data_IF_226554468614
#
_entry.id   IF_226554468614
#
_cell.length_a   1.000
_cell.length_b   1.000
_cell.length_c   1.000
_cell.angle_alpha   90.00
_cell.angle_beta   90.00
_cell.angle_gamma   90.00
#
_symmetry.space_group_name_H-M   'P 1'
#
loop_
_entity.id
_entity.type
_entity.pdbx_description
1 polymer ?
#
# COMPACT_ATOMS: atom_id res chain seq x y z
N UNK A 1 24.03 4.52 1.96
CA UNK A 1 23.41 5.93 2.65
C UNK A 1 22.40 6.39 1.21
N UNK A 2 21.36 6.10 0.86
CA UNK A 2 20.30 6.59 -0.29
C UNK A 2 20.45 7.80 -0.30
N UNK A 3 20.69 8.33 -1.26
CA UNK A 3 20.49 10.19 -1.36
C UNK A 3 19.50 10.24 -2.52
N UNK A 4 18.10 11.07 -1.31
CA UNK A 4 17.36 11.19 -1.80
C UNK A 4 16.91 12.42 -2.72
N UNK A 5 16.73 11.93 -3.85
CA UNK A 5 16.51 13.68 -4.69
C UNK A 5 15.72 14.33 -4.30
N UNK A 6 15.69 15.75 -4.30
CA UNK A 6 15.17 17.49 -3.58
C UNK A 6 14.13 17.10 -4.67
N UNK A 7 13.09 16.31 -4.61
CA UNK A 7 11.95 16.24 -5.31
C UNK A 7 10.30 15.15 -4.40
N UNK A 8 11.22 14.36 -3.64
CA UNK A 8 10.19 13.01 -3.47
C UNK A 8 10.21 13.48 -1.72
N UNK A 9 9.69 15.22 -1.36
CA UNK A 9 9.53 15.19 0.04
C UNK A 9 7.86 14.80 0.26
N UNK A 10 7.13 14.70 -0.33
CA UNK A 10 5.88 14.36 -0.35
C UNK A 10 5.80 12.90 -0.73
N UNK A 11 6.78 11.79 -0.84
CA UNK A 11 6.21 10.30 -0.78
C UNK A 11 5.75 9.64 0.18
N UNK A 12 4.56 9.64 0.66
CA UNK A 12 3.81 9.37 1.82
C UNK A 12 3.50 7.69 1.82
N UNK A 13 3.34 7.33 2.93
CA UNK A 13 3.25 5.73 2.64
C UNK A 13 4.14 4.60 2.28
N UNK A 14 4.04 3.38 2.68
CA UNK A 14 4.20 1.93 1.64
C UNK A 14 2.98 1.79 1.06
N UNK A 15 3.38 2.30 -0.11
CA UNK A 15 2.80 2.05 -1.54
C UNK A 15 3.09 0.95 -2.14
N UNK A 16 1.70 -0.70 -1.31
CA UNK A 16 2.03 -1.30 -2.39
C UNK A 16 1.11 -1.23 -3.99
N UNK A 17 2.35 -2.07 -5.02
CA UNK A 17 1.78 -2.44 -6.10
C UNK A 17 2.30 -3.35 -6.71
N UNK A 18 1.61 -4.61 -6.87
CA UNK A 18 2.62 -5.66 -7.24
C UNK A 18 2.89 -5.66 -8.96
N UNK A 19 2.48 -5.10 -9.52
CA UNK A 19 3.35 -4.91 -11.21
C UNK A 19 4.56 -4.53 -10.77
N UNK A 20 5.32 -5.50 -11.19
CA UNK A 20 6.59 -5.24 -11.46
C UNK A 20 7.06 -3.94 -11.68
N UNK A 21 6.52 -3.72 -12.90
CA UNK A 21 6.61 -2.16 -13.73
C UNK A 21 6.00 -0.91 -12.70
N UNK A 22 5.35 -1.51 -11.54
CA UNK A 22 4.72 -0.40 -11.02
C UNK A 22 6.00 -0.52 -9.47
N UNK A 23 5.97 -1.81 -8.88
CA UNK A 23 7.00 -1.77 -7.58
C UNK A 23 8.34 -0.47 -7.98
N UNK A 24 9.00 -0.82 -9.62
CA UNK A 24 10.30 -0.34 -9.56
C UNK A 24 9.73 1.31 -10.04
N UNK A 25 8.20 1.79 -10.48
CA UNK A 25 7.95 3.03 -10.22
C UNK A 25 8.06 3.55 -8.68
N UNK A 26 7.71 2.44 -8.03
CA UNK A 26 7.12 2.51 -6.08
C UNK A 26 8.88 2.95 -5.53
N UNK A 27 9.46 2.07 -6.00
CA UNK A 27 10.78 2.45 -5.58
C UNK A 27 11.69 3.62 -6.11
N UNK A 28 11.37 4.14 -7.26
CA UNK A 28 11.96 5.26 -7.46
C UNK A 28 11.20 6.31 -7.35
N UNK A 29 10.14 6.35 -6.58
CA UNK A 29 9.67 7.24 -5.71
C UNK A 29 10.11 7.21 -4.46
N UNK A 30 10.72 6.28 -3.98
CA UNK A 30 10.79 5.80 -2.49
C UNK A 30 10.39 5.57 -1.83
N UNK A 31 9.14 5.01 -2.32
CA UNK A 31 8.04 4.04 -1.02
C UNK A 31 9.03 2.24 -1.28
N UNK A 32 8.78 1.70 -0.16
CA UNK A 32 8.80 0.33 0.19
C UNK A 32 8.26 -0.57 -0.80
N UNK A 33 8.32 -1.21 -1.54
CA UNK A 33 7.46 -2.38 -2.42
C UNK A 33 7.41 -3.81 -0.61
N UNK A 34 6.13 -4.24 -0.17
CA UNK A 34 5.68 -5.00 0.65
C UNK A 34 4.77 -6.22 -0.17
N UNK A 35 5.06 -7.17 -0.02
CA UNK A 35 4.18 -8.79 -0.61
C UNK A 35 2.91 -8.48 0.14
N UNK A 36 1.93 -8.64 -0.35
CA UNK A 36 0.77 -8.86 0.33
C UNK A 36 -0.40 -10.03 -0.04
N UNK A 37 -1.08 -10.72 0.45
CA UNK A 37 -2.27 -11.23 -0.46
C UNK A 37 -3.09 -10.42 -0.82
N UNK A 38 -4.31 -10.81 -0.88
CA UNK A 38 -5.67 -10.10 -1.58
C UNK A 38 -6.23 -9.75 -0.77
N UNK A 39 -6.32 -10.37 0.54
CA UNK A 39 -7.05 -10.65 1.59
C UNK A 39 -6.65 -9.77 2.98
N UNK A 40 -5.41 -9.19 2.94
CA UNK A 40 -4.66 -8.83 3.92
C UNK A 40 -4.56 -6.95 3.09
N UNK A 41 -3.78 -6.21 4.25
CA UNK A 41 -3.35 -5.31 4.09
C UNK A 41 -1.83 -4.80 4.85
N UNK A 42 -1.70 -3.33 4.46
CA UNK A 42 -0.73 -2.86 4.74
C UNK A 42 -1.02 -1.96 5.53
N UNK A 43 -0.11 -1.18 6.36
CA UNK A 43 -0.34 -0.21 7.05
C UNK A 43 1.26 0.63 7.72
N UNK A 44 1.04 1.73 7.43
CA UNK A 44 2.07 2.85 7.17
C UNK A 44 1.37 3.95 8.59
N UNK A 45 1.52 3.70 9.68
CA UNK A 45 1.25 4.27 10.99
C UNK A 45 1.98 5.94 10.88
N UNK A 46 2.82 5.80 10.81
CA UNK A 46 3.79 6.71 10.84
C UNK A 46 2.81 8.42 10.00
N UNK A 47 2.28 7.84 8.39
CA UNK A 47 1.49 8.43 7.70
C UNK A 47 0.17 8.50 7.17
N UNK A 48 -0.13 7.34 8.74
CA UNK A 48 -1.90 6.82 8.58
C UNK A 48 -2.23 6.44 7.20
N UNK A 49 -1.18 6.17 6.32
CA UNK A 49 -1.97 5.55 4.72
C UNK A 49 -2.17 3.23 5.31
N UNK A 50 -3.17 3.32 4.88
CA UNK A 50 -3.51 1.60 4.72
C UNK A 50 -4.06 1.12 3.10
N UNK A 51 -3.51 0.37 2.86
CA UNK A 51 -3.95 -0.55 1.67
C UNK A 51 -3.44 -1.70 1.54
N UNK A 52 -4.24 -1.98 0.65
CA UNK A 52 -4.65 -3.59 0.01
C UNK A 52 -4.67 -3.80 -1.21
N UNK A 53 -4.40 -4.94 -1.90
CA UNK A 53 -4.16 -5.44 -3.30
C UNK A 53 -5.38 -5.02 -4.19
N UNK A 54 -6.64 -5.46 -3.34
CA UNK A 54 -7.65 -5.36 -4.09
C UNK A 54 -8.10 -6.44 -5.52
N UNK A 55 -8.34 -5.51 -6.37
CA UNK A 55 -8.25 -5.85 -8.16
C UNK A 55 -6.76 -6.05 -8.26
N UNK A 56 -5.97 -6.06 -8.21
CA UNK A 56 -4.82 -5.91 -8.55
C UNK A 56 -4.61 -7.74 -8.60
N UNK A 57 -4.80 -8.19 -7.48
CA UNK A 57 -4.88 -9.89 -7.04
C UNK A 57 -6.13 -10.48 -6.84
N UNK A 58 -7.00 -10.22 -6.89
CA UNK A 58 -8.22 -10.83 -6.79
C UNK A 58 -8.88 -11.02 -7.45
N UNK A 59 -9.35 -12.13 -7.92
CA UNK A 59 -10.02 -12.77 -9.10
C UNK A 59 -11.08 -13.00 -9.24
N UNK A 60 -12.11 -12.28 -7.92
CA UNK A 60 -13.35 -12.01 -7.95
C UNK A 60 -13.65 -11.27 -6.79
N UNK A 61 -15.42 -10.40 -7.03
CA UNK A 61 -14.98 -8.97 -5.85
C UNK A 61 -15.27 -9.14 -4.35
N UNK A 62 -15.47 -10.96 -4.00
CA UNK A 62 -15.46 -11.30 -2.76
C UNK A 62 -14.28 -11.32 -2.43
N UNK A 63 -12.95 -11.81 -2.73
CA UNK A 63 -11.74 -11.57 -2.22
C UNK A 63 -11.52 -9.80 -2.37
N UNK A 64 -11.66 -9.03 -3.32
CA UNK A 64 -11.37 -7.70 -3.01
C UNK A 64 -12.68 -7.42 -1.59
N UNK A 65 -13.19 -7.69 -1.72
CA UNK A 65 -13.97 -6.77 -0.23
C UNK A 65 -13.53 -7.44 0.94
N UNK A 66 -12.85 -8.60 1.39
CA UNK A 66 -12.66 -8.75 2.03
C UNK A 66 -11.34 -8.38 2.72
N UNK A 67 -10.12 -8.15 1.82
CA UNK A 67 -9.04 -7.24 1.83
C UNK A 67 -9.70 -5.27 2.42
N UNK A 68 -10.76 -5.08 1.11
CA UNK A 68 -10.87 -3.58 1.55
C UNK A 68 -12.02 -3.37 3.33
N UNK A 69 -12.19 -5.12 3.71
CA UNK A 69 -13.37 -4.32 4.85
C UNK A 69 -12.11 -4.56 6.19
N UNK A 70 -11.07 -5.43 5.48
CA UNK A 70 -9.95 -5.11 7.15
C UNK A 70 -9.43 -3.75 6.61
N UNK A 71 -9.46 -3.52 5.80
CA UNK A 71 -8.62 -1.73 5.08
C UNK A 71 -9.20 -1.00 5.91
N UNK A 72 -10.98 -0.89 5.97
CA UNK A 72 -11.60 0.31 6.88
C UNK A 72 -11.34 -0.09 8.24
N UNK A 73 -11.53 -1.21 8.44
CA UNK A 73 -11.54 -1.37 10.14
C UNK A 73 -10.54 -0.76 10.49
N UNK A 74 -9.06 -1.03 9.28
CA UNK A 74 -8.11 -0.33 10.00
C UNK A 74 -7.78 1.33 10.32
N UNK A 75 -8.68 1.96 9.29
CA UNK A 75 -8.64 3.29 8.95
C UNK A 75 -9.39 3.91 10.22
N UNK A 76 -10.71 2.88 10.75
CA UNK A 76 -11.30 3.50 11.81
C UNK A 76 -10.39 3.88 12.70
N UNK A 77 -9.91 2.86 13.36
CA UNK A 77 -8.49 2.66 14.34
C UNK A 77 -7.84 3.79 14.29
N UNK A 78 -7.03 3.95 13.36
CA UNK A 78 -5.92 5.45 12.99
C UNK A 78 -6.45 6.95 13.66
N UNK A 79 -8.25 6.48 13.50
CA UNK A 79 -8.71 8.09 13.42
C UNK A 79 -9.87 8.16 14.97
N UNK A 80 -9.30 6.92 15.51
CA UNK A 80 -10.16 6.70 17.02
C UNK A 80 -8.70 7.81 18.09
#
# INVERSE_FOLDING_TARGET
>A
SLHRPPGCRHCVGQLRLCDLDTADAVEEMGAEHVPCPVDDIVVDEDNKVVTTPAYMLAQNIAEAASGIEKLVARVLVLTA
#
